data_IF_853484539620
#
_entry.id   IF_853484539620
#
_cell.length_a   1.000
_cell.length_b   1.000
_cell.length_c   1.000
_cell.angle_alpha   90.00
_cell.angle_beta   90.00
_cell.angle_gamma   90.00
#
_symmetry.space_group_name_H-M   'P 1'
#
loop_
_entity.id
_entity.type
_entity.pdbx_description
1 polymer ?
#
# COMPACT_ATOMS: atom_id res chain seq x y z
N UNK A 1 -5.39 -7.35 11.32
CA UNK A 1 -5.16 -8.21 9.94
C UNK A 1 -3.96 -9.09 10.03
N UNK A 2 -4.22 -10.47 9.70
CA UNK A 2 -3.51 -11.54 9.04
C UNK A 2 -2.69 -11.24 7.81
N UNK A 3 -1.96 -12.18 7.67
CA UNK A 3 -1.28 -12.41 6.71
C UNK A 3 -1.86 -12.93 5.38
N UNK A 4 -3.16 -13.55 5.50
CA UNK A 4 -3.64 -14.31 5.34
C UNK A 4 -4.71 -12.84 4.23
N UNK A 5 -5.21 -12.01 5.07
CA UNK A 5 -6.03 -10.55 4.89
C UNK A 5 -5.15 -9.77 3.85
N UNK A 6 -3.88 -10.13 4.15
CA UNK A 6 -2.63 -8.91 4.19
C UNK A 6 -2.70 -9.65 2.06
N UNK A 7 -2.30 -11.08 2.25
CA UNK A 7 -2.60 -11.19 0.79
C UNK A 7 -3.61 -11.65 -0.55
N UNK A 8 -4.80 -11.47 0.60
CA UNK A 8 -5.94 -10.98 -0.18
C UNK A 8 -6.35 -9.65 -0.45
N UNK A 9 -6.02 -9.25 0.21
CA UNK A 9 -5.91 -7.58 -0.32
C UNK A 9 -5.33 -7.37 -0.81
N UNK A 10 -3.75 -7.69 -1.36
CA UNK A 10 -2.50 -7.84 -2.01
C UNK A 10 -2.99 -8.64 -3.56
N UNK A 11 -3.53 -9.31 -3.73
CA UNK A 11 -4.42 -9.64 -4.90
C UNK A 11 -5.51 -9.47 -5.36
N UNK A 12 -6.49 -8.63 -4.82
CA UNK A 12 -8.14 -7.52 -5.07
C UNK A 12 -6.79 -6.72 -5.70
N UNK A 13 -6.34 -5.60 -5.05
CA UNK A 13 -5.33 -4.39 -5.90
C UNK A 13 -5.03 -4.97 -7.33
N UNK A 14 -4.27 -5.95 -7.01
CA UNK A 14 -3.48 -6.84 -8.15
C UNK A 14 -2.14 -6.14 -7.91
N UNK A 15 -1.73 -6.12 -6.90
CA UNK A 15 -0.40 -5.38 -6.48
C UNK A 15 0.77 -7.11 -6.69
N UNK A 16 1.70 -6.71 -7.03
CA UNK A 16 2.93 -7.28 -6.85
C UNK A 16 3.67 -7.14 -5.52
N UNK A 17 4.68 -7.66 -4.64
CA UNK A 17 4.90 -7.54 -3.65
C UNK A 17 6.31 -5.47 -3.57
N UNK A 18 6.69 -5.42 -4.42
CA UNK A 18 7.42 -4.40 -4.66
C UNK A 18 5.99 -3.11 -4.82
N UNK A 19 5.09 -3.30 -5.78
CA UNK A 19 4.35 -1.96 -5.81
C UNK A 19 3.30 -1.95 -4.43
N UNK A 20 3.12 -3.22 -3.35
CA UNK A 20 2.87 -2.82 -2.10
C UNK A 20 3.71 -2.12 -1.07
N UNK A 21 5.21 -2.55 -1.36
CA UNK A 21 6.20 -2.05 -0.74
C UNK A 21 6.12 -0.46 -1.42
N UNK A 22 5.96 0.07 -2.36
CA UNK A 22 5.35 1.00 -2.75
C UNK A 22 4.95 2.01 -2.20
N UNK A 23 3.41 1.46 -2.24
CA UNK A 23 2.12 2.24 -2.02
C UNK A 23 2.24 2.66 -0.54
N UNK A 24 2.95 1.31 0.29
CA UNK A 24 2.50 1.45 2.19
C UNK A 24 3.61 1.80 2.27
N UNK A 25 5.10 2.62 1.74
CA UNK A 25 6.40 3.27 2.22
C UNK A 25 7.08 2.01 3.25
N UNK A 26 7.07 0.74 2.22
CA UNK A 26 7.73 -0.12 3.08
C UNK A 26 8.82 -0.70 2.33
N UNK A 27 9.92 -1.21 2.50
CA UNK A 27 10.62 -2.25 2.21
C UNK A 27 9.72 -3.23 1.94
N UNK A 28 10.57 -4.31 0.43
CA UNK A 28 10.20 -5.00 -0.37
C UNK A 28 10.41 -6.11 0.67
N UNK A 29 11.37 -6.53 1.51
CA UNK A 29 11.87 -7.39 2.70
C UNK A 29 11.03 -7.36 3.80
N UNK A 30 10.06 -6.53 4.17
CA UNK A 30 9.05 -5.91 5.58
C UNK A 30 7.98 -6.75 4.67
N UNK A 31 7.64 -6.35 3.36
CA UNK A 31 6.32 -6.97 2.75
C UNK A 31 6.11 -8.20 2.24
N UNK A 32 7.63 -9.16 2.09
CA UNK A 32 7.39 -10.37 2.44
C UNK A 32 7.88 -11.24 3.19
N UNK A 33 8.47 -10.43 4.78
CA UNK A 33 8.00 -11.14 6.10
C UNK A 33 6.53 -10.94 6.68
N UNK A 34 5.70 -10.02 6.08
CA UNK A 34 4.28 -9.69 6.70
C UNK A 34 3.58 -10.64 5.60
N UNK A 35 3.99 -10.89 4.57
CA UNK A 35 2.79 -12.04 3.51
C UNK A 35 3.37 -13.57 4.03
N UNK A 36 4.92 -13.71 4.85
CA UNK A 36 5.11 -15.04 5.82
C UNK A 36 4.35 -15.21 6.88
N UNK A 37 3.85 -14.10 7.22
CA UNK A 37 3.51 -13.83 8.98
C UNK A 37 4.68 -14.08 9.95
N UNK A 38 6.19 -13.67 9.38
CA UNK A 38 7.74 -13.74 10.01
C UNK A 38 7.55 -12.11 10.92
N UNK A 39 6.96 -11.06 10.04
CA UNK A 39 6.69 -9.90 10.83
C UNK A 39 5.17 -9.46 10.66
N UNK A 40 4.71 -8.95 11.93
CA UNK A 40 3.51 -8.40 12.37
C UNK A 40 2.95 -7.16 11.60
N UNK A 41 1.82 -7.21 11.21
CA UNK A 41 1.00 -6.00 10.54
C UNK A 41 0.90 -5.13 11.45
N UNK A 42 1.47 -3.53 11.34
CA UNK A 42 0.90 -2.83 12.14
C UNK A 42 -0.49 -2.12 11.91
N UNK A 43 -1.11 -1.74 13.11
CA UNK A 43 -1.95 -0.87 12.83
C UNK A 43 -2.29 -0.15 11.68
N UNK A 44 -1.01 1.14 11.48
CA UNK A 44 -0.67 1.71 10.32
C UNK A 44 -0.79 1.51 8.89
N UNK A 45 0.27 -0.21 9.02
CA UNK A 45 0.45 -0.22 7.44
C UNK A 45 -1.56 -0.66 7.15
N UNK A 46 -1.94 -1.67 8.26
CA UNK A 46 -3.60 -2.10 7.54
C UNK A 46 -4.23 -1.29 7.60
N UNK A 47 -4.28 0.02 8.37
CA UNK A 47 -5.04 0.77 7.89
C UNK A 47 -4.88 1.42 6.34
N UNK A 48 -3.55 1.62 5.91
CA UNK A 48 -3.16 2.57 4.56
C UNK A 48 -3.65 1.30 3.72
N UNK A 49 -3.30 0.07 3.88
CA UNK A 49 -3.72 -1.15 2.93
C UNK A 49 -4.93 -1.50 2.80
N UNK A 50 -5.83 -1.47 3.90
CA UNK A 50 -7.32 -1.35 4.00
C UNK A 50 -8.29 0.18 2.73
N UNK A 51 -7.84 1.25 3.06
CA UNK A 51 -7.99 1.99 2.69
C UNK A 51 -7.61 2.60 1.32
N UNK A 52 -6.67 1.78 0.79
CA UNK A 52 -6.33 1.54 -0.63
C UNK A 52 -7.15 0.57 -1.27
N UNK A 53 -7.48 -0.46 -0.57
CA UNK A 53 -8.71 -1.31 -0.89
C UNK A 53 -9.79 -0.64 -1.26
N UNK A 54 -9.88 0.67 -0.25
CA UNK A 54 -11.75 0.89 -0.40
C UNK A 54 -11.36 2.01 -1.78
N UNK A 55 -10.19 3.07 -1.88
CA UNK A 55 -10.16 3.54 -3.21
C UNK A 55 -10.04 2.41 -4.30
N UNK A 56 -9.25 1.54 -4.95
CA UNK A 56 -9.57 0.79 -5.59
C UNK A 56 -11.20 0.33 -6.01
N UNK A 57 -11.77 0.15 -5.02
CA UNK A 57 -13.19 -0.40 -5.40
C UNK A 57 -14.44 0.26 -5.67
N UNK A 58 -14.25 2.01 -4.67
CA UNK A 58 -14.62 2.54 -5.28
C UNK A 58 -14.83 3.57 -6.52
N UNK A 59 -13.49 3.27 -7.19
CA UNK A 59 -12.83 3.34 -8.18
C UNK A 59 -12.19 4.93 -8.19
N UNK A 60 -11.53 5.07 -7.19
CA UNK A 60 -11.51 6.34 -6.55
C UNK A 60 -9.76 7.27 -6.58
N UNK A 61 -9.14 6.10 -7.48
CA UNK A 61 -7.84 5.86 -7.48
C UNK A 61 -7.19 7.15 -8.40
N UNK A 62 -8.06 7.94 -9.68
CA UNK A 62 -7.49 9.32 -10.10
C UNK A 62 -7.88 10.42 -9.18
N UNK A 63 -8.88 10.82 -8.36
CA UNK A 63 -9.29 11.18 -7.25
C UNK A 63 -7.84 11.55 -5.93
N UNK A 64 -7.51 9.83 -5.66
CA UNK A 64 -6.29 10.15 -4.69
C UNK A 64 -5.33 10.13 -5.40
N UNK A 65 -4.42 10.08 -6.40
CA UNK A 65 -3.37 10.37 -6.73
C UNK A 65 -3.67 12.19 -7.42
N UNK A 66 -4.50 12.70 -7.71
CA UNK A 66 -4.55 14.33 -7.59
C UNK A 66 -4.50 14.46 -5.79
N UNK A 67 -4.80 13.89 -4.87
CA UNK A 67 -4.84 14.31 -3.80
C UNK A 67 -3.24 14.21 -3.19
N UNK A 68 -2.83 12.97 -3.58
CA UNK A 68 -1.35 12.81 -3.59
C UNK A 68 -0.10 13.92 -3.83
N UNK A 69 -0.79 14.09 -5.39
CA UNK A 69 -0.10 15.20 -5.72
C UNK A 69 0.13 17.02 -5.40
N UNK A 70 -1.38 16.78 -4.50
CA UNK A 70 -1.64 18.46 -4.12
C UNK A 70 -0.72 18.24 -2.31
N UNK A 71 -0.64 17.12 -1.51
CA UNK A 71 -0.57 16.89 -0.02
C UNK A 71 1.04 16.44 0.09
N UNK A 72 1.34 15.45 -0.92
CA UNK A 72 2.46 14.87 -1.03
C UNK A 72 3.69 14.44 -2.08
N UNK A 73 3.18 16.68 -2.77
CA UNK A 73 4.56 16.70 -4.08
C UNK A 73 5.50 16.99 -3.50
N UNK A 74 5.52 17.32 -3.09
CA UNK A 74 7.47 17.71 -2.17
C UNK A 74 7.73 16.80 -2.05
N UNK A 75 7.53 15.83 -1.20
CA UNK A 75 8.26 14.36 -1.56
C UNK A 75 8.58 13.89 -2.49
N UNK A 76 8.33 13.87 -3.52
CA UNK A 76 8.93 13.68 -4.85
C UNK A 76 10.05 14.11 -5.13
N UNK A 77 10.97 13.72 -4.78
CA UNK A 77 12.66 14.52 -4.72
C UNK A 77 12.32 14.37 -6.82
N UNK A 78 11.89 15.92 -7.11
CA UNK A 78 12.37 15.93 -8.79
C UNK A 78 13.94 15.67 -8.75
N UNK A 79 14.34 14.45 -9.37
CA UNK A 79 15.38 14.43 -9.57
C UNK A 79 16.07 15.19 -11.52
N UNK A 80 16.11 16.69 -11.32
CA UNK A 80 16.95 17.21 -11.80
C UNK A 80 18.38 15.98 -12.71
#
# INVERSE_FOLDING_TARGET
MTPEQFREIQAELGWTHPQTACELGLSVVSVKRIATGTQVITDQTARALVGMLLIHNEGLTKKFAKLLDKYHGDTKMSGK
#
